data_IF_515103557000
#
_entry.id   IF_515103557000
#
_cell.length_a   1.000
_cell.length_b   1.000
_cell.length_c   1.000
_cell.angle_alpha   90.00
_cell.angle_beta   90.00
_cell.angle_gamma   90.00
#
_symmetry.space_group_name_H-M   'P 1'
#
loop_
_entity.id
_entity.type
_entity.pdbx_description
1 polymer ?
#
# COMPACT_ATOMS: atom_id res chain seq x y z
N UNK A 1 6.92 -2.34 12.29
CA UNK A 1 5.92 -1.83 11.26
C UNK A 1 5.31 -3.41 10.27
N UNK A 2 4.59 -4.09 10.17
CA UNK A 2 4.38 -5.12 9.49
C UNK A 2 3.14 -4.83 8.51
N UNK A 3 3.35 -5.06 7.38
CA UNK A 3 1.63 -5.03 6.43
C UNK A 3 1.34 -6.96 6.07
N UNK A 4 0.38 -6.80 5.76
CA UNK A 4 -0.35 -7.75 5.14
C UNK A 4 -0.90 -7.16 3.62
N UNK A 5 0.01 -7.53 2.52
CA UNK A 5 -0.64 -7.13 1.27
C UNK A 5 -1.47 -8.29 1.14
N UNK A 6 -2.73 -7.58 0.18
CA UNK A 6 -3.89 -8.18 0.09
C UNK A 6 -4.62 -8.49 -1.18
N UNK A 7 -4.52 -9.25 -2.13
CA UNK A 7 -5.03 -8.81 -3.58
C UNK A 7 -6.28 -9.89 -3.98
N UNK A 8 -6.91 -9.04 -4.65
CA UNK A 8 -8.27 -10.18 -5.22
C UNK A 8 -8.97 -9.42 -6.14
N UNK A 9 -9.39 -10.49 -7.01
CA UNK A 9 -10.10 -9.32 -7.91
C UNK A 9 -11.26 -9.45 -7.72
N UNK A 10 -11.97 -8.06 -8.19
CA UNK A 10 -13.73 -7.91 -7.91
C UNK A 10 -14.49 -8.20 -8.15
N UNK A 11 -15.86 -8.90 -7.98
CA UNK A 11 -16.85 -9.32 -8.90
C UNK A 11 -17.72 -8.30 -7.63
N UNK A 12 -18.31 -7.76 -6.71
CA UNK A 12 -19.17 -7.09 -6.34
C UNK A 12 -18.40 -6.29 -5.14
N UNK A 13 -17.82 -4.99 -5.84
CA UNK A 13 -17.82 -3.82 -5.19
C UNK A 13 -18.38 -3.20 -4.04
N UNK A 14 -19.48 -2.99 -4.46
CA UNK A 14 -20.62 -2.40 -3.57
C UNK A 14 -20.76 -2.93 -2.28
N UNK A 15 -20.37 -4.42 -2.19
CA UNK A 15 -20.04 -5.46 -1.39
C UNK A 15 -19.10 -5.19 -0.69
N UNK A 16 -17.98 -5.39 -1.47
CA UNK A 16 -16.52 -5.34 -0.34
C UNK A 16 -16.57 -4.08 0.26
N UNK A 17 -16.95 -3.20 -0.20
CA UNK A 17 -17.02 -1.42 0.31
C UNK A 17 -18.13 -1.49 1.73
N UNK A 18 -18.97 -2.11 1.50
CA UNK A 18 -19.81 -2.26 3.04
C UNK A 18 -19.12 -3.25 3.94
N UNK A 19 -18.50 -4.57 3.62
CA UNK A 19 -17.60 -5.14 4.09
C UNK A 19 -16.06 -4.73 4.91
N UNK A 20 -15.72 -3.92 4.23
CA UNK A 20 -14.68 -3.06 4.70
C UNK A 20 -15.15 -1.79 6.50
N UNK A 21 -16.16 -1.20 5.58
CA UNK A 21 -17.09 -0.46 6.39
C UNK A 21 -16.96 -1.06 7.97
N UNK A 22 -18.10 -2.44 7.76
CA UNK A 22 -18.28 -3.24 8.83
C UNK A 22 -17.16 -3.61 9.51
N UNK A 23 -15.83 -4.05 9.01
CA UNK A 23 -14.80 -4.64 9.71
C UNK A 23 -13.94 -2.75 10.42
N UNK A 24 -14.39 -1.61 9.91
CA UNK A 24 -13.44 -0.96 10.58
C UNK A 24 -14.83 -0.18 11.68
N UNK A 25 -15.67 -0.10 12.03
CA UNK A 25 -16.89 -0.30 12.74
C UNK A 25 -17.10 -1.15 13.84
N UNK A 26 -17.02 -2.40 13.30
CA UNK A 26 -16.91 -3.47 14.76
C UNK A 26 -15.72 -4.39 14.94
N UNK A 27 -14.99 -4.74 14.11
CA UNK A 27 -14.05 -5.74 14.01
C UNK A 27 -12.17 -5.01 14.47
N UNK A 28 -12.12 -3.37 14.32
CA UNK A 28 -11.23 -2.78 14.12
C UNK A 28 -10.64 -2.86 15.99
N UNK A 29 -11.75 -2.16 16.64
CA UNK A 29 -11.45 -2.18 18.28
C UNK A 29 -11.29 -3.09 18.41
N UNK A 30 -11.08 -4.63 18.63
CA UNK A 30 -10.52 -5.32 18.89
C UNK A 30 -9.43 -5.65 18.42
N UNK A 31 -8.67 -5.25 17.39
CA UNK A 31 -7.60 -5.64 16.55
C UNK A 31 -6.79 -4.70 17.24
N UNK A 32 -5.93 -5.70 17.91
CA UNK A 32 -4.58 -5.82 19.05
C UNK A 32 -3.11 -5.18 18.33
N UNK A 33 -2.58 -4.57 18.33
CA UNK A 33 -1.83 -4.10 17.48
C UNK A 33 -1.93 -3.77 16.30
N UNK A 34 -2.99 -3.66 15.48
CA UNK A 34 -3.24 -2.76 14.37
C UNK A 34 -3.04 -1.31 14.29
N UNK A 35 -2.67 -0.74 12.70
CA UNK A 35 -1.84 0.31 12.72
C UNK A 35 -2.83 1.28 12.20
N UNK A 36 -3.65 0.17 11.10
CA UNK A 36 -4.20 0.89 9.97
C UNK A 36 -4.58 0.38 7.95
N UNK A 37 -4.93 0.86 7.96
CA UNK A 37 -4.81 0.10 6.16
C UNK A 37 -5.14 1.27 5.15
N UNK A 38 -4.28 0.70 4.42
CA UNK A 38 -4.86 1.68 2.65
C UNK A 38 -5.29 0.63 1.84
N UNK A 39 -6.42 0.90 1.41
CA UNK A 39 -7.04 -0.12 0.71
C UNK A 39 -8.10 0.36 -0.72
N UNK A 40 -8.44 -0.48 -1.54
CA UNK A 40 -8.92 0.39 -3.03
C UNK A 40 -9.08 -0.69 -3.72
N UNK A 41 -9.94 -0.81 -4.92
CA UNK A 41 -10.15 -1.00 -5.91
C UNK A 41 -9.41 -0.34 -7.25
N UNK A 42 -8.59 -0.93 -7.96
CA UNK A 42 -7.99 -0.25 -8.96
C UNK A 42 -8.91 -0.48 -10.36
N UNK A 43 -7.92 0.16 -11.30
CA UNK A 43 -9.10 -0.06 -12.63
C UNK A 43 -9.22 -1.60 -13.59
N UNK A 44 -8.28 -2.10 -13.09
CA UNK A 44 -8.53 -3.17 -13.41
C UNK A 44 -9.30 -4.17 -12.45
N UNK A 45 -10.28 -3.63 -11.57
CA UNK A 45 -10.91 -4.51 -10.65
C UNK A 45 -10.04 -5.35 -9.69
N UNK A 46 -9.29 -4.81 -9.28
CA UNK A 46 -8.45 -5.59 -8.59
C UNK A 46 -7.98 -4.97 -7.07
N UNK A 47 -8.72 -5.70 -5.98
CA UNK A 47 -8.85 -5.08 -4.77
C UNK A 47 -7.29 -5.07 -4.26
N UNK A 48 -6.67 -4.07 -3.77
CA UNK A 48 -5.65 -4.17 -3.19
C UNK A 48 -5.52 -3.48 -1.42
N UNK A 49 -4.76 -3.69 -1.12
CA UNK A 49 -4.92 -3.22 1.01
C UNK A 49 -3.95 -3.91 1.61
N UNK A 50 -3.45 -2.86 1.93
CA UNK A 50 -2.27 -3.06 3.11
C UNK A 50 -2.71 -2.75 4.61
N UNK A 51 -2.93 -3.77 5.04
CA UNK A 51 -3.19 -3.64 6.85
C UNK A 51 -1.85 -3.54 7.30
N UNK A 52 -2.04 -2.62 8.29
CA UNK A 52 -0.71 -2.50 8.85
C UNK A 52 -0.79 -2.71 10.62
N UNK A 53 0.06 -3.54 10.98
CA UNK A 53 0.50 -3.74 12.37
C UNK A 53 1.56 -3.64 13.29
N UNK A 54 1.65 -3.69 14.53
CA UNK A 54 2.67 -3.24 14.65
C UNK A 54 3.74 -4.70 14.29
N UNK A 55 3.58 -5.58 14.35
CA UNK A 55 4.33 -7.03 14.21
C UNK A 55 3.45 -8.22 13.32
N UNK A 56 4.06 -9.27 13.25
CA UNK A 56 3.52 -10.11 12.13
C UNK A 56 2.29 -11.15 13.26
N UNK A 57 3.31 -11.09 14.80
CA UNK A 57 2.49 -11.99 15.49
C UNK A 57 0.84 -10.69 15.89
N UNK A 58 1.00 -9.88 16.08
CA UNK A 58 -0.27 -8.82 15.89
C UNK A 58 -1.07 -9.22 14.42
N UNK A 59 -0.77 -9.03 13.68
CA UNK A 59 -1.61 -9.65 12.38
C UNK A 59 -2.01 -11.09 12.61
N UNK A 60 -1.10 -12.04 13.12
CA UNK A 60 -1.51 -13.67 13.08
C UNK A 60 -2.59 -13.71 14.53
N UNK A 61 -2.92 -12.79 15.53
CA UNK A 61 -3.72 -12.91 16.59
C UNK A 61 -5.28 -12.36 16.00
N UNK A 62 -4.79 -11.47 15.28
CA UNK A 62 -5.95 -10.86 14.40
C UNK A 62 -7.04 -11.80 13.36
N UNK A 63 -5.83 -12.58 12.52
CA UNK A 63 -6.76 -13.25 11.83
C UNK A 63 -7.18 -14.43 12.33
N UNK A 64 -6.65 -15.18 13.37
CA UNK A 64 -7.22 -16.04 14.34
C UNK A 64 -8.23 -15.71 14.96
N UNK A 65 -9.22 -14.38 14.91
CA UNK A 65 -10.11 -14.01 15.66
C UNK A 65 -11.46 -14.93 15.06
N UNK A 66 -12.27 -15.30 15.67
CA UNK A 66 -13.63 -15.92 15.31
C UNK A 66 -14.40 -15.00 14.36
N UNK A 67 -14.49 -14.02 15.00
CA UNK A 67 -15.38 -12.95 14.07
C UNK A 67 -14.67 -12.25 12.79
N UNK A 68 -13.14 -12.05 12.83
CA UNK A 68 -12.65 -12.37 11.51
C UNK A 68 -12.57 -13.04 10.59
N UNK A 69 -12.56 -14.56 10.96
CA UNK A 69 -13.02 -15.50 9.93
C UNK A 69 -14.45 -15.72 9.32
N UNK A 70 -15.33 -14.99 10.25
CA UNK A 70 -16.77 -14.66 9.64
C UNK A 70 -16.50 -13.48 8.47
N UNK A 71 -16.29 -13.08 9.43
CA UNK A 71 -16.21 -11.55 8.61
C UNK A 71 -15.56 -12.05 7.03
N UNK A 72 -14.32 -12.53 6.91
CA UNK A 72 -13.76 -12.65 6.22
C UNK A 72 -14.50 -13.61 4.84
N UNK A 73 -15.05 -14.95 5.26
CA UNK A 73 -15.87 -15.68 4.62
C UNK A 73 -17.23 -14.67 3.84
N UNK A 74 -17.67 -13.99 4.37
CA UNK A 74 -18.60 -13.00 3.50
C UNK A 74 -17.37 -12.00 2.41
N UNK A 75 -16.60 -11.08 2.89
CA UNK A 75 -15.82 -10.34 2.18
C UNK A 75 -15.71 -11.27 0.79
N UNK A 76 -14.91 -12.44 1.31
CA UNK A 76 -14.59 -13.25 0.27
C UNK A 76 -15.56 -13.99 -0.85
N UNK A 77 -16.64 -13.43 -0.36
CA UNK A 77 -17.85 -13.60 -1.76
C UNK A 77 -18.11 -12.64 -2.58
N UNK A 78 -17.29 -11.66 -2.12
CA UNK A 78 -17.63 -10.25 -2.82
C UNK A 78 -16.08 -10.33 -4.26
N UNK A 79 -15.30 -11.33 -3.88
CA UNK A 79 -13.85 -11.23 -4.99
C UNK A 79 -14.11 -12.66 -5.62
N UNK A 80 -13.25 -12.97 -6.78
CA UNK A 80 -13.48 -13.98 -7.76
C UNK A 80 -12.36 -14.64 -7.78
N UNK A 81 -11.71 -15.66 -8.05
CA UNK A 81 -10.83 -16.88 -8.10
C UNK A 81 -10.14 -16.67 -6.94
N UNK A 82 -8.82 -17.09 -6.88
CA UNK A 82 -7.88 -16.74 -6.13
C UNK A 82 -7.15 -15.13 -5.27
N UNK A 83 -7.35 -15.44 -3.79
CA UNK A 83 -6.90 -14.04 -3.21
C UNK A 83 -5.69 -14.61 -2.30
N UNK A 84 -4.26 -13.50 -2.88
CA UNK A 84 -3.32 -13.68 -2.60
C UNK A 84 -3.07 -12.45 -1.79
N UNK A 85 -1.97 -13.53 -0.34
CA UNK A 85 -1.48 -12.77 1.28
C UNK A 85 -0.46 -12.92 0.66
N UNK A 86 0.22 -11.48 0.59
CA UNK A 86 2.26 -11.56 1.20
C UNK A 86 2.00 -10.87 1.99
N UNK A 87 2.87 -11.46 3.39
CA UNK A 87 3.56 -10.78 4.35
C UNK A 87 4.90 -10.34 3.83
N UNK A 88 5.00 -8.57 4.44
CA UNK A 88 5.80 -8.04 4.64
C UNK A 88 6.43 -7.46 5.85
N UNK A 89 7.02 -8.65 6.64
CA UNK A 89 7.80 -8.02 7.38
C UNK A 89 8.65 -6.90 7.54
N UNK A 90 9.50 -6.71 6.65
CA UNK A 90 10.39 -5.12 6.61
C UNK A 90 9.71 -3.76 6.18
N UNK A 91 9.55 -3.26 6.41
CA UNK A 91 8.79 -2.35 5.90
C UNK A 91 9.60 -0.89 6.14
N UNK A 92 9.32 0.13 5.64
CA UNK A 92 10.25 1.11 5.94
C UNK A 92 9.25 2.74 5.23
N UNK A 93 8.97 3.46 5.91
CA UNK A 93 7.93 5.11 5.59
C UNK A 93 8.88 5.61 5.03
N UNK A 94 8.73 6.86 4.19
CA UNK A 94 9.49 7.76 3.72
C UNK A 94 8.37 9.07 3.65
N UNK A 95 9.19 10.09 4.09
CA UNK A 95 8.11 11.54 4.34
C UNK A 95 7.33 11.53 5.28
N UNK A 96 7.25 10.39 6.62
CA UNK A 96 6.70 10.32 7.41
C UNK A 96 5.48 9.23 7.04
N UNK A 97 5.40 8.53 5.82
CA UNK A 97 4.51 7.29 5.36
C UNK A 97 3.32 8.09 5.16
N UNK A 98 2.23 7.51 5.17
CA UNK A 98 0.89 7.40 4.16
C UNK A 98 -0.06 8.00 4.77
N UNK A 99 -0.91 9.65 4.78
CA UNK A 99 -1.72 9.84 5.40
C UNK A 99 -3.53 9.64 5.10
N UNK A 100 -4.23 9.47 6.11
CA UNK A 100 -5.52 9.59 5.84
C UNK A 100 -6.22 10.70 4.78
N UNK A 101 -5.35 11.91 4.97
CA UNK A 101 -6.03 12.88 4.06
C UNK A 101 -5.61 12.77 2.66
N UNK A 102 -4.86 11.63 2.35
CA UNK A 102 -4.91 11.65 1.07
C UNK A 102 -6.11 11.24 -0.18
N UNK A 103 -6.22 12.00 -1.49
CA UNK A 103 -7.06 12.05 -2.25
C UNK A 103 -6.67 11.10 -3.77
N UNK A 104 -5.15 10.01 -3.47
CA UNK A 104 -4.92 9.16 -4.22
C UNK A 104 -4.08 8.53 -4.24
N UNK A 105 -4.40 7.35 -4.23
CA UNK A 105 -2.81 6.47 -3.91
C UNK A 105 -2.41 5.48 -5.19
N UNK A 106 -0.77 5.69 -5.85
CA UNK A 106 -0.38 4.33 -6.21
C UNK A 106 0.55 3.31 -5.75
N UNK A 107 -0.48 2.26 -5.74
CA UNK A 107 0.58 0.97 -5.29
C UNK A 107 1.30 0.33 -6.63
N UNK A 108 2.44 0.29 -6.47
CA UNK A 108 3.76 -0.35 -6.89
C UNK A 108 3.93 -1.83 -6.60
N UNK A 109 3.87 -2.54 -7.63
CA UNK A 109 4.18 -3.93 -6.94
C UNK A 109 5.68 -4.46 -8.47
N UNK A 110 6.69 -5.43 -7.83
CA UNK A 110 7.43 -5.78 -8.31
C UNK A 110 8.53 -6.92 -7.93
N UNK A 111 9.59 -6.95 -8.90
CA UNK A 111 10.55 -7.36 -8.06
C UNK A 111 12.06 -6.96 -8.16
N UNK A 112 12.86 -6.81 -6.94
CA UNK A 112 14.38 -6.07 -7.05
C UNK A 112 15.07 -7.12 -6.48
N UNK A 113 16.15 -6.80 -7.62
CA UNK A 113 17.39 -7.51 -7.21
C UNK A 113 18.10 -7.03 -5.71
N UNK A 114 17.81 -6.02 -5.33
CA UNK A 114 18.20 -5.47 -3.85
C UNK A 114 17.34 -4.57 -3.36
N UNK A 115 16.85 -5.29 -2.43
CA UNK A 115 15.45 -4.37 -1.64
C UNK A 115 16.48 -3.37 -0.45
N UNK A 116 17.63 -3.28 -0.16
CA UNK A 116 18.36 -2.75 0.88
C UNK A 116 18.54 -1.67 -0.26
N UNK A 117 19.17 -1.86 -1.41
CA UNK A 117 19.33 -0.49 -1.98
C UNK A 117 18.82 0.11 -2.62
N UNK A 118 17.52 -0.24 -3.23
CA UNK A 118 16.09 0.03 -3.37
C UNK A 118 15.89 1.39 -2.28
N UNK A 119 15.75 0.77 -1.13
CA UNK A 119 15.56 1.69 0.44
C UNK A 119 16.37 3.14 0.51
N UNK A 120 17.45 2.73 0.28
CA UNK A 120 18.91 3.55 0.70
C UNK A 120 18.18 4.56 -1.12
N UNK A 121 17.86 4.68 -1.91
CA UNK A 121 17.69 5.45 -3.20
C UNK A 121 16.50 5.75 -2.56
N UNK A 122 15.14 5.80 -2.17
CA UNK A 122 13.98 6.47 -1.60
C UNK A 122 14.70 7.08 -0.56
N UNK A 123 14.96 6.97 0.51
CA UNK A 123 15.47 7.44 1.51
C UNK A 123 16.07 8.90 1.40
N UNK A 124 17.35 8.89 -0.08
CA UNK A 124 18.14 9.71 -0.56
C UNK A 124 17.07 11.00 -1.58
N UNK A 125 16.73 10.05 -2.25
CA UNK A 125 16.00 10.90 -3.22
C UNK A 125 14.41 11.18 -2.74
N UNK A 126 14.10 11.33 -1.87
CA UNK A 126 12.21 11.46 -0.98
C UNK A 126 12.51 12.88 -1.01
N UNK A 127 13.26 13.82 -0.08
CA UNK A 127 13.44 15.26 0.31
C UNK A 127 13.30 15.99 -0.73
N UNK A 128 14.02 15.79 -1.64
CA UNK A 128 14.28 16.28 -2.74
C UNK A 128 13.26 16.05 -4.00
N UNK A 129 12.43 15.08 -4.44
CA UNK A 129 11.27 14.78 -4.98
C UNK A 129 10.18 15.47 -4.20
N UNK A 130 10.01 15.42 -3.02
CA UNK A 130 8.92 16.25 -2.06
C UNK A 130 9.22 17.54 -2.39
N UNK A 131 10.50 18.29 -2.66
CA UNK A 131 10.34 19.81 -3.25
C UNK A 131 10.24 19.89 -4.30
N UNK A 132 10.00 18.99 -5.47
CA UNK A 132 9.44 18.82 -7.07
C UNK A 132 8.34 18.59 -7.18
N UNK A 133 7.55 17.53 -6.52
CA UNK A 133 6.79 17.18 -6.67
C UNK A 133 5.79 17.28 -4.64
N UNK A 134 5.40 18.41 -4.75
CA UNK A 134 4.87 18.91 -3.05
C UNK A 134 3.46 17.86 -3.37
N UNK A 135 2.96 17.56 -4.04
CA UNK A 135 1.82 16.64 -3.51
C UNK A 135 1.90 15.26 -3.47
N UNK A 136 3.00 14.57 -3.49
CA UNK A 136 3.27 13.07 -2.52
C UNK A 136 3.81 13.50 -1.25
N UNK A 137 2.78 13.32 -0.23
CA UNK A 137 2.56 13.81 0.89
C UNK A 137 3.33 12.47 2.08
N UNK A 138 3.67 11.03 1.30
CA UNK A 138 4.70 10.03 1.91
C UNK A 138 4.31 8.74 0.85
N UNK A 139 5.42 7.96 1.34
CA UNK A 139 5.04 6.67 1.04
C UNK A 139 5.50 5.43 2.38
N UNK A 140 5.47 4.24 1.36
CA UNK A 140 5.73 2.87 2.63
C UNK A 140 6.30 2.19 1.04
N UNK A 141 6.90 1.54 1.98
CA UNK A 141 8.08 0.16 0.94
C UNK A 141 8.20 -1.12 2.01
N UNK A 142 7.75 -2.17 0.98
CA UNK A 142 7.41 -3.04 1.92
C UNK A 142 8.37 -4.17 1.06
N UNK A 143 8.79 -5.34 1.75
CA UNK A 143 9.05 -6.67 0.50
C UNK A 143 8.48 -7.95 1.56
N UNK A 144 8.62 -8.50 0.61
CA UNK A 144 7.80 -10.05 0.83
C UNK A 144 8.21 -11.20 -0.03
N UNK A 145 8.50 -12.37 -0.03
CA UNK A 145 9.20 -13.48 -0.12
C UNK A 145 10.80 -12.87 -0.42
N UNK A 146 11.13 -13.55 -1.64
CA UNK A 146 12.28 -13.43 -1.52
C UNK A 146 13.03 -12.18 -1.94
N UNK A 147 12.57 -11.87 -3.23
CA UNK A 147 12.67 -11.01 -4.31
C UNK A 147 11.66 -9.93 -4.27
N UNK A 148 10.09 -9.77 -3.92
CA UNK A 148 9.18 -9.25 -3.85
C UNK A 148 9.07 -8.25 -2.98
N UNK A 149 8.34 -7.17 -3.85
CA UNK A 149 8.48 -5.27 -3.01
C UNK A 149 6.99 -4.77 -3.67
N UNK A 150 6.32 -4.10 -2.53
CA UNK A 150 5.39 -3.34 -2.59
C UNK A 150 5.76 -1.88 -2.24
N UNK A 151 5.33 -1.14 -3.10
CA UNK A 151 5.32 0.14 -2.19
C UNK A 151 3.78 1.05 -2.53
N UNK A 152 3.69 2.08 -1.68
CA UNK A 152 2.45 2.51 -1.35
C UNK A 152 2.73 4.69 -1.57
N UNK A 153 2.45 5.10 -2.54
CA UNK A 153 2.73 6.18 -2.97
C UNK A 153 1.63 6.99 -2.37
N UNK A 154 1.24 8.01 -1.51
CA UNK A 154 0.45 8.58 -1.28
C UNK A 154 0.04 9.79 -1.71
N UNK A 155 -0.82 10.57 -2.37
CA UNK A 155 -1.07 12.08 -2.87
C UNK A 155 -2.01 12.82 -2.35
N UNK A 156 -1.91 13.80 -2.19
CA UNK A 156 -2.90 14.91 -2.25
C UNK A 156 -4.01 15.10 -3.08
N UNK A 157 -4.33 14.86 -4.45
CA UNK A 157 -4.95 14.23 -5.65
C UNK A 157 -4.49 13.55 -6.51
N UNK A 158 -4.93 12.53 -7.17
CA UNK A 158 -4.37 12.39 -8.43
C UNK A 158 -4.73 13.35 -9.46
N UNK A 159 -5.26 13.92 -9.81
CA UNK A 159 -5.51 15.34 -10.57
C UNK A 159 -3.88 15.69 -10.75
N UNK A 160 -3.28 16.18 -9.51
CA UNK A 160 -1.63 16.94 -8.81
C UNK A 160 -0.96 15.67 -9.23
N UNK A 161 -1.18 14.54 -9.14
CA UNK A 161 -0.45 13.43 -9.36
C UNK A 161 0.01 12.90 -10.93
N UNK A 162 -0.99 13.33 -11.56
CA UNK A 162 -0.70 13.36 -13.27
C UNK A 162 -0.08 14.07 -13.98
N UNK A 163 -0.79 15.69 -13.11
CA UNK A 163 -0.12 16.85 -13.82
C UNK A 163 1.51 17.18 -13.81
N UNK A 164 2.48 16.39 -12.67
CA UNK A 164 3.01 16.23 -11.83
C UNK A 164 4.56 14.95 -12.50
N UNK A 165 3.37 14.34 -13.58
CA UNK A 165 3.81 12.64 -13.49
C UNK A 165 5.03 12.94 -14.99
N UNK A 166 4.82 13.73 -15.83
CA UNK A 166 6.08 14.12 -17.02
C UNK A 166 6.86 15.35 -16.38
N UNK A 167 7.15 15.74 -14.95
CA UNK A 167 8.46 16.40 -14.83
C UNK A 167 9.64 15.69 -15.39
N UNK A 168 10.64 16.71 -15.88
CA UNK A 168 11.82 16.51 -16.26
C UNK A 168 12.64 16.32 -14.90
N UNK A 169 13.06 15.42 -14.98
CA UNK A 169 13.95 14.40 -13.70
C UNK A 169 15.14 15.44 -14.18
N UNK A 170 15.72 16.59 -12.50
CA UNK A 170 16.85 16.97 -12.61
C UNK A 170 18.16 16.33 -12.69
N UNK A 171 19.43 16.99 -13.10
CA UNK A 171 20.04 16.33 -12.98
C UNK A 171 20.58 15.35 -11.81
N UNK A 172 20.65 16.08 -10.76
CA UNK A 172 21.24 15.54 -9.21
C UNK A 172 20.39 14.21 -8.98
N UNK A 173 18.87 14.02 -9.51
CA UNK A 173 18.38 12.67 -9.13
C UNK A 173 18.19 11.98 -10.77
N UNK A 174 19.30 12.03 -11.59
CA UNK A 174 18.83 11.73 -12.72
C UNK A 174 19.86 10.04 -12.29
N UNK A 175 21.00 9.82 -11.75
CA UNK A 175 21.97 8.65 -11.32
C UNK A 175 21.10 8.12 -10.31
N UNK A 176 20.18 8.62 -9.40
CA UNK A 176 19.36 7.97 -8.50
C UNK A 176 18.28 7.32 -9.22
N UNK A 177 17.40 7.32 -10.10
CA UNK A 177 16.42 7.22 -10.72
C UNK A 177 16.86 6.07 -12.03
N UNK A 178 17.86 6.47 -12.54
CA UNK A 178 18.66 5.41 -13.03
C UNK A 178 19.34 4.16 -12.79
N UNK A 179 19.09 4.07 -11.06
CA UNK A 179 19.71 2.79 -10.63
C UNK A 179 18.41 2.09 -9.91
N UNK A 180 17.33 3.13 -9.55
CA UNK A 180 15.65 2.92 -9.08
C UNK A 180 15.67 1.68 -10.50
N UNK A 181 15.29 2.13 -11.00
CA UNK A 181 14.88 1.76 -12.61
C UNK A 181 15.37 -0.12 -13.11
N UNK A 182 16.71 0.08 -12.63
CA UNK A 182 17.89 -0.92 -12.92
C UNK A 182 17.67 -2.44 -12.01
N UNK A 183 16.85 -1.38 -10.98
CA UNK A 183 16.68 -2.39 -9.45
C UNK A 183 15.24 -2.64 -9.64
N UNK A 184 14.26 -1.87 -9.84
CA UNK A 184 12.90 -2.48 -10.03
C UNK A 184 12.44 -3.57 -10.25
N UNK A 185 12.97 -3.63 -12.02
CA UNK A 185 13.03 -4.25 -12.80
C UNK A 185 11.31 -4.06 -13.69
N UNK A 186 10.01 -4.98 -13.75
CA UNK A 186 8.83 -4.76 -14.34
C UNK A 186 8.06 -4.25 -13.05
N UNK A 187 7.51 -3.57 -13.37
CA UNK A 187 6.50 -2.60 -12.16
C UNK A 187 4.60 -2.84 -12.73
N UNK A 188 4.20 -3.24 -11.77
CA UNK A 188 2.70 -3.00 -12.08
C UNK A 188 2.25 -1.97 -11.17
N UNK A 189 1.62 -1.35 -11.75
CA UNK A 189 0.68 -0.03 -10.79
C UNK A 189 -0.71 -0.31 -10.59
N UNK A 190 -1.31 -0.53 -9.43
CA UNK A 190 -2.38 0.04 -9.39
C UNK A 190 -3.07 0.94 -8.72
N UNK A 191 -3.92 2.07 -9.71
CA UNK A 191 -4.12 3.40 -9.37
C UNK A 191 -5.67 3.18 -8.05
N UNK A 192 -5.49 3.52 -7.04
CA UNK A 192 -6.71 3.89 -6.29
C UNK A 192 -7.43 5.46 -6.03
N UNK A 193 -8.37 5.37 -6.97
CA UNK A 193 -8.65 6.77 -7.13
C UNK A 193 -9.64 7.18 -5.90
N UNK A 194 -10.18 6.38 -5.63
CA UNK A 194 -11.13 6.83 -3.62
C UNK A 194 -10.31 5.66 -3.14
N UNK A 195 -9.32 5.64 -2.43
CA UNK A 195 -8.51 5.10 -1.53
C UNK A 195 -9.14 4.93 0.00
N UNK A 196 -9.65 3.48 0.44
CA UNK A 196 -10.32 3.80 1.85
C UNK A 196 -8.81 3.92 2.82
N UNK A 197 -8.49 4.66 3.62
CA UNK A 197 -7.43 4.98 3.92
C UNK A 197 -7.90 5.34 5.56
N UNK A 198 -7.48 4.39 6.59
CA UNK A 198 -7.87 4.30 8.03
C UNK A 198 -6.53 3.88 8.53
N UNK A 199 -6.22 5.11 10.21
CA UNK A 199 -5.40 5.17 10.77
C UNK A 199 -5.96 4.37 12.42
N UNK A 200 -4.86 3.88 13.32
CA UNK A 200 -5.45 3.62 14.42
C UNK A 200 -5.60 4.70 15.28
N UNK A 201 -6.80 5.04 16.15
CA UNK A 201 -6.54 6.37 16.73
C UNK A 201 -5.34 5.93 18.05
N UNK A 202 -4.74 6.69 18.26
CA UNK A 202 -3.40 6.45 19.32
C UNK A 202 -4.15 7.08 20.27
#
# INVERSE_FOLDING_TARGET
>A
MFIQLIQGKVRDEAGLSRCMDRWTEELQPGATGYLGHTCGVSDNDIWVCLARFESAEAARRNSERPEQDRWWAETRQCLEGDVMFMDCPDVTEWLGGGSDDAGFVQVMEGHTSDARRLRELLDQSGPRVHELRPEIVGGTFGTYGEDGYVEAVYFTSEAAAREHEHIEIPDDLRSLFEEERRLSGEIHYYDLHEPMLVSARR
#
